data_IF_969510351509
#
_entry.id   IF_969510351509
#
_cell.length_a   1.000
_cell.length_b   1.000
_cell.length_c   1.000
_cell.angle_alpha   90.00
_cell.angle_beta   90.00
_cell.angle_gamma   90.00
#
_symmetry.space_group_name_H-M   'P 1'
#
loop_
_entity.id
_entity.type
_entity.pdbx_description
1 polymer ?
#
# COMPACT_ATOMS: atom_id res chain seq x y z
N UNK A 1 -2.12 5.46 -38.18
CA UNK A 1 -2.96 5.83 -36.73
C UNK A 1 -3.64 4.31 -36.33
N UNK A 2 -3.22 3.25 -35.81
CA UNK A 2 -3.76 2.04 -35.09
C UNK A 2 -4.96 2.71 -34.18
N UNK A 3 -5.88 1.95 -34.28
CA UNK A 3 -7.24 2.25 -33.42
C UNK A 3 -7.11 0.87 -32.49
N UNK A 4 -7.39 1.51 -31.35
CA UNK A 4 -6.97 0.40 -30.44
C UNK A 4 -8.41 -0.82 -30.20
N UNK A 5 -7.55 -2.08 -30.59
CA UNK A 5 -8.50 -3.21 -30.17
C UNK A 5 -9.79 -2.87 -29.34
N UNK A 6 -10.98 -3.64 -29.67
CA UNK A 6 -12.31 -3.47 -28.48
C UNK A 6 -11.74 -4.33 -26.96
N UNK A 7 -11.25 -4.75 -26.63
CA UNK A 7 -10.20 -5.66 -26.13
C UNK A 7 -9.39 -4.49 -24.86
N UNK A 8 -8.57 -3.54 -25.85
CA UNK A 8 -8.01 -2.73 -25.53
C UNK A 8 -9.00 -1.38 -24.54
N UNK A 9 -9.75 -0.99 -25.72
CA UNK A 9 -11.07 -0.72 -24.82
C UNK A 9 -11.79 -0.59 -23.97
N UNK A 10 -12.24 -2.06 -23.61
CA UNK A 10 -13.07 -2.96 -22.75
C UNK A 10 -11.82 -2.74 -21.82
N UNK A 11 -10.54 -3.04 -21.60
CA UNK A 11 -9.41 -2.73 -20.31
C UNK A 11 -9.20 -1.51 -19.73
N UNK A 12 -9.33 -0.25 -20.78
CA UNK A 12 -9.14 0.67 -20.91
C UNK A 12 -10.02 1.32 -19.64
N UNK A 13 -11.46 0.48 -20.30
CA UNK A 13 -13.40 1.49 -19.33
C UNK A 13 -13.25 0.07 -17.65
N UNK A 14 -12.20 -1.00 -17.32
CA UNK A 14 -12.37 -1.07 -16.43
C UNK A 14 -11.60 -0.15 -15.68
N UNK A 15 -12.30 0.61 -14.86
CA UNK A 15 -12.17 1.34 -13.82
C UNK A 15 -11.31 0.45 -12.60
N UNK A 16 -9.84 0.84 -12.85
CA UNK A 16 -9.06 0.22 -11.57
C UNK A 16 -9.48 0.58 -10.73
N UNK A 17 -10.43 -0.24 -9.93
CA UNK A 17 -11.12 0.14 -8.66
C UNK A 17 -10.46 0.15 -7.68
N UNK A 18 -9.52 -0.68 -7.43
CA UNK A 18 -8.75 -0.04 -6.81
C UNK A 18 -7.76 1.07 -6.32
N UNK A 19 -7.14 1.48 -7.41
CA UNK A 19 -6.70 2.79 -7.77
C UNK A 19 -7.89 3.68 -7.66
N UNK A 20 -9.09 4.39 -8.42
CA UNK A 20 -10.35 5.31 -7.34
C UNK A 20 -10.63 4.89 -6.40
N UNK A 21 -10.82 3.90 -5.62
CA UNK A 21 -10.92 3.98 -4.32
C UNK A 21 -10.21 4.37 -3.48
N UNK A 22 -8.40 4.28 -3.77
CA UNK A 22 -7.33 4.92 -2.69
C UNK A 22 -7.57 6.27 -2.90
N UNK A 23 -7.49 6.93 -4.43
CA UNK A 23 -7.37 8.29 -4.48
C UNK A 23 -9.12 8.55 -3.95
N UNK A 24 -10.25 8.15 -3.89
CA UNK A 24 -11.43 8.80 -2.87
C UNK A 24 -10.96 8.17 -1.39
N UNK A 25 -10.34 7.61 -0.78
CA UNK A 25 -10.11 7.56 0.20
C UNK A 25 -8.86 8.72 0.89
N UNK A 26 -7.81 8.68 -0.18
CA UNK A 26 -7.08 9.56 0.23
C UNK A 26 -7.50 11.09 0.76
N UNK A 27 -8.82 11.38 -0.50
CA UNK A 27 -9.00 12.79 -0.47
C UNK A 27 -10.44 12.80 0.45
N UNK A 28 -11.04 12.13 0.73
CA UNK A 28 -11.44 11.94 1.94
C UNK A 28 -11.14 12.36 3.29
N UNK A 29 -9.61 11.26 3.60
CA UNK A 29 -8.84 11.60 4.23
C UNK A 29 -8.51 13.45 4.70
N UNK A 30 -8.25 14.21 3.59
CA UNK A 30 -7.63 14.68 3.27
C UNK A 30 -8.54 16.00 3.91
N UNK A 31 -9.33 16.45 3.03
CA UNK A 31 -10.65 16.89 3.06
C UNK A 31 -11.45 16.94 4.61
N UNK A 32 -11.14 15.88 5.77
CA UNK A 32 -11.59 16.13 6.66
C UNK A 32 -10.61 16.45 7.56
N UNK A 33 -9.27 16.11 7.41
CA UNK A 33 -8.19 16.57 8.02
C UNK A 33 -8.25 18.06 8.06
N UNK A 34 -8.43 18.80 7.08
CA UNK A 34 -8.46 20.22 6.94
C UNK A 34 -9.52 20.77 7.88
N UNK A 35 -10.64 20.08 7.64
CA UNK A 35 -11.97 20.63 8.93
C UNK A 35 -11.55 20.93 10.01
N UNK A 36 -10.99 19.42 10.47
CA UNK A 36 -10.77 18.95 11.76
C UNK A 36 -9.41 20.29 12.46
N UNK A 37 -8.56 20.30 11.56
CA UNK A 37 -7.49 20.88 11.97
C UNK A 37 -7.28 22.41 11.61
N UNK A 38 -7.98 22.86 10.74
CA UNK A 38 -7.61 24.26 10.56
C UNK A 38 -7.01 24.55 9.21
N UNK A 39 -6.17 23.58 8.99
CA UNK A 39 -4.96 23.72 8.00
C UNK A 39 -4.53 23.07 6.74
N UNK A 40 -3.84 23.38 5.91
CA UNK A 40 -4.14 23.23 4.41
C UNK A 40 -3.15 21.68 4.20
N UNK A 41 -3.76 20.82 4.89
CA UNK A 41 -3.26 19.53 4.69
C UNK A 41 -3.46 18.80 3.48
N UNK A 42 -2.57 18.31 2.85
CA UNK A 42 -2.72 17.88 1.27
C UNK A 42 -1.94 16.13 1.31
N UNK A 43 -0.83 16.15 2.40
CA UNK A 43 -0.27 14.66 1.95
C UNK A 43 -0.31 14.22 3.97
N UNK A 44 0.06 13.02 3.74
CA UNK A 44 0.44 11.91 5.22
C UNK A 44 1.64 12.87 5.84
N UNK A 45 2.03 13.11 5.24
CA UNK A 45 3.43 13.87 5.55
C UNK A 45 3.09 15.14 6.49
N UNK A 46 2.66 15.74 5.45
CA UNK A 46 1.66 17.44 6.42
C UNK A 46 0.59 16.60 7.53
N UNK A 47 0.39 15.79 7.67
CA UNK A 47 -0.43 15.36 8.53
C UNK A 47 0.34 15.22 9.51
N UNK A 48 1.15 13.96 9.67
CA UNK A 48 2.47 13.78 10.77
C UNK A 48 2.99 14.47 11.39
N UNK A 49 3.71 15.95 10.30
CA UNK A 49 4.45 16.97 10.96
C UNK A 49 3.45 17.65 11.92
N UNK A 50 1.92 17.95 11.87
CA UNK A 50 0.97 18.56 12.30
C UNK A 50 1.11 17.97 13.37
N UNK A 51 0.36 16.52 13.43
CA UNK A 51 0.79 15.93 14.40
C UNK A 51 1.38 15.69 15.77
N UNK A 52 2.85 15.35 15.18
CA UNK A 52 3.90 15.72 15.83
C UNK A 52 4.12 17.53 16.69
N UNK A 53 3.98 18.14 15.88
CA UNK A 53 4.03 19.52 16.13
C UNK A 53 2.98 19.89 17.87
N UNK A 54 1.72 19.09 17.25
CA UNK A 54 0.67 19.62 18.12
C UNK A 54 -0.63 18.50 18.04
N UNK A 55 -0.44 17.69 18.98
CA UNK A 55 -1.18 16.27 19.20
C UNK A 55 -2.83 16.45 19.38
N UNK A 56 -3.31 18.08 19.83
CA UNK A 56 -4.29 18.05 19.94
C UNK A 56 -5.47 17.34 19.37
N UNK A 57 -5.30 16.84 18.13
CA UNK A 57 -5.96 16.33 17.03
C UNK A 57 -5.78 14.54 16.57
N UNK A 58 -4.60 14.17 17.46
CA UNK A 58 -4.06 12.97 17.07
C UNK A 58 -5.55 12.05 17.24
N UNK A 59 -6.05 11.93 18.65
CA UNK A 59 -7.40 11.25 18.33
C UNK A 59 -8.82 10.81 17.44
N UNK A 60 -8.88 12.23 17.07
CA UNK A 60 -9.82 12.69 16.43
C UNK A 60 -9.32 12.55 14.85
N UNK A 61 -7.74 12.60 14.35
CA UNK A 61 -7.12 11.72 12.89
C UNK A 61 -7.16 10.75 12.70
N UNK A 62 -6.77 10.07 13.91
CA UNK A 62 -6.11 8.35 14.20
C UNK A 62 -8.13 7.95 13.66
N UNK A 63 -8.96 8.51 14.34
CA UNK A 63 -10.30 7.58 14.03
C UNK A 63 -11.26 7.83 12.45
N UNK A 64 -10.11 8.97 12.04
CA UNK A 64 -11.02 9.27 10.92
C UNK A 64 -10.42 8.18 10.13
N UNK A 65 -9.09 7.97 9.85
CA UNK A 65 -8.06 7.09 9.38
C UNK A 65 -8.50 5.43 9.53
N UNK A 66 -8.64 5.59 10.73
CA UNK A 66 -9.62 3.41 10.84
C UNK A 66 -10.68 3.53 9.95
N UNK A 67 -11.74 4.90 9.89
CA UNK A 67 -12.60 4.55 9.55
C UNK A 67 -12.72 4.90 8.01
N UNK A 68 -11.66 4.95 7.37
CA UNK A 68 -11.74 5.37 6.37
C UNK A 68 -11.20 4.14 5.43
N UNK A 69 -11.41 3.45 5.55
CA UNK A 69 -10.77 1.91 5.05
C UNK A 69 -9.26 2.08 4.65
N UNK A 70 -8.58 3.14 4.98
CA UNK A 70 -7.59 3.45 4.23
C UNK A 70 -6.17 2.05 4.77
N UNK A 71 -6.40 1.87 6.18
CA UNK A 71 -5.78 0.78 6.52
C UNK A 71 -5.81 -0.78 5.91
N UNK A 72 -7.01 -0.92 5.34
CA UNK A 72 -7.21 -2.38 4.21
C UNK A 72 -7.28 -2.13 2.88
N UNK A 73 -6.82 -1.20 2.17
CA UNK A 73 -6.24 -0.99 1.28
C UNK A 73 -5.36 -2.11 0.45
N UNK A 74 -3.97 -2.11 1.27
CA UNK A 74 -3.34 -3.39 0.96
C UNK A 74 -4.18 -4.68 1.01
N UNK A 75 -5.18 -5.27 1.61
CA UNK A 75 -5.46 -6.30 0.91
C UNK A 75 -6.38 -6.66 -0.22
N UNK A 76 -6.76 -5.36 -0.42
CA UNK A 76 -7.78 -5.41 -1.88
C UNK A 76 -6.71 -5.34 -3.02
N UNK A 77 -5.50 -4.67 -3.05
CA UNK A 77 -4.12 -5.27 -3.67
C UNK A 77 -3.86 -6.72 -4.09
N UNK A 78 -3.83 -7.39 -2.41
CA UNK A 78 -3.56 -8.79 -2.60
C UNK A 78 -4.76 -9.57 -2.72
N UNK A 79 -5.86 -9.18 -2.78
CA UNK A 79 -6.96 -9.92 -3.52
C UNK A 79 -7.29 -9.86 -4.77
N UNK A 80 -7.00 -8.99 -5.38
CA UNK A 80 -6.90 -8.56 -7.08
C UNK A 80 -5.69 -9.47 -7.38
N UNK A 81 -4.40 -9.47 -6.71
CA UNK A 81 -3.43 -10.09 -7.07
C UNK A 81 -2.57 -11.09 -6.43
N UNK A 82 -3.68 -12.38 -6.10
CA UNK A 82 -3.85 -13.72 -5.37
C UNK A 82 -2.01 -13.84 -5.32
N UNK A 83 -1.97 -14.14 -6.83
CA UNK A 83 -0.56 -14.92 -7.04
C UNK A 83 0.74 -14.42 -6.81
N UNK A 84 0.44 -13.11 -6.25
CA UNK A 84 2.00 -12.45 -5.32
C UNK A 84 2.24 -12.53 -4.13
N UNK A 85 1.62 -13.57 -3.62
CA UNK A 85 1.18 -13.77 -2.37
C UNK A 85 1.51 -15.37 -1.90
N UNK A 86 1.14 -16.01 -2.85
CA UNK A 86 0.84 -16.88 -2.87
C UNK A 86 1.21 -18.25 -4.14
N UNK A 87 2.61 -19.12 -4.20
CA UNK A 87 3.67 -19.43 -5.44
C UNK A 87 2.53 -20.47 -6.31
N UNK A 88 2.14 -20.97 -5.34
CA UNK A 88 1.13 -22.09 -6.24
C UNK A 88 -0.26 -21.52 -6.74
N UNK A 89 -0.82 -20.28 -6.63
CA UNK A 89 -1.66 -19.57 -7.45
C UNK A 89 -0.77 -18.90 -8.39
N UNK A 90 0.45 -18.57 -8.22
CA UNK A 90 1.61 -17.72 -9.45
C UNK A 90 2.11 -18.93 -10.69
N UNK A 91 2.02 -19.99 -9.94
CA UNK A 91 2.24 -21.45 -10.83
C UNK A 91 1.23 -21.51 -12.04
N UNK A 92 -0.34 -21.72 -11.64
CA UNK A 92 -1.13 -21.74 -11.88
C UNK A 92 -2.29 -20.60 -12.46
N UNK A 93 -1.86 -19.20 -12.75
CA UNK A 93 -1.82 -18.27 -13.59
C UNK A 93 -1.09 -17.99 -14.41
N UNK A 94 0.29 -18.20 -14.53
CA UNK A 94 0.99 -17.55 -15.23
C UNK A 94 1.98 -18.62 -16.42
N UNK A 95 2.04 -18.59 -17.45
CA UNK A 95 2.19 -19.40 -18.46
C UNK A 95 4.04 -19.50 -17.94
N UNK A 96 4.75 -20.87 -17.74
CA UNK A 96 5.88 -21.54 -17.68
C UNK A 96 6.88 -20.76 -18.25
N UNK A 97 6.45 -20.17 -19.93
CA UNK A 97 7.48 -19.40 -20.05
C UNK A 97 7.95 -18.20 -19.36
N UNK A 98 6.92 -17.57 -19.16
CA UNK A 98 7.01 -16.22 -18.58
C UNK A 98 6.97 -16.42 -16.89
N UNK A 99 7.28 -17.15 -16.52
CA UNK A 99 7.72 -17.26 -14.83
C UNK A 99 9.26 -16.34 -14.93
N UNK A 100 10.37 -16.51 -15.25
CA UNK A 100 11.47 -16.20 -14.95
C UNK A 100 11.17 -14.41 -15.02
N UNK A 101 10.58 -13.87 -15.95
CA UNK A 101 10.13 -12.75 -16.50
C UNK A 101 9.26 -12.06 -14.98
N UNK A 102 8.02 -13.02 -14.64
CA UNK A 102 6.97 -12.37 -13.66
C UNK A 102 7.81 -12.60 -12.24
N UNK A 103 9.11 -13.32 -11.77
CA UNK A 103 9.63 -13.70 -10.61
C UNK A 103 10.18 -12.18 -10.90
N UNK A 104 10.97 -11.56 -11.83
CA UNK A 104 12.03 -10.20 -11.72
C UNK A 104 11.10 -9.14 -11.72
N UNK A 105 9.78 -8.92 -12.08
CA UNK A 105 9.23 -7.89 -11.98
C UNK A 105 8.55 -8.19 -10.23
N UNK A 106 8.44 -9.30 -9.95
CA UNK A 106 7.22 -8.84 -8.50
C UNK A 106 9.14 -9.29 -7.39
N UNK A 107 9.81 -9.26 -8.12
CA UNK A 107 11.15 -9.38 -6.78
C UNK A 107 11.56 -7.92 -7.13
N UNK A 108 11.55 -7.09 -8.26
CA UNK A 108 11.53 -5.54 -7.56
C UNK A 108 10.94 -5.20 -7.45
N UNK A 109 9.29 -5.11 -7.20
CA UNK A 109 8.52 -4.47 -6.73
C UNK A 109 8.52 -4.74 -5.42
N UNK A 110 8.86 -6.30 -4.80
CA UNK A 110 8.95 -6.70 -3.41
C UNK A 110 10.37 -5.56 -2.77
N UNK A 111 11.23 -5.54 -3.16
CA UNK A 111 12.28 -4.89 -2.88
C UNK A 111 12.18 -3.49 -2.44
N UNK A 112 11.37 -2.95 -3.28
CA UNK A 112 10.89 -1.26 -3.92
C UNK A 112 10.32 -1.34 -2.51
N UNK A 113 9.45 -1.99 -2.81
CA UNK A 113 7.98 -1.70 -1.15
C UNK A 113 8.89 -1.97 0.15
N UNK A 114 9.64 -2.95 0.20
CA UNK A 114 10.13 -3.64 1.30
C UNK A 114 11.17 -2.14 2.05
N UNK A 115 12.09 -1.60 1.12
CA UNK A 115 12.52 -0.35 1.78
C UNK A 115 11.78 0.40 2.26
N UNK A 116 10.99 0.95 1.18
CA UNK A 116 9.95 2.03 2.03
C UNK A 116 9.13 2.06 2.89
N UNK A 117 8.79 0.60 3.16
CA UNK A 117 7.47 -0.13 4.25
C UNK A 117 8.84 -0.13 5.67
N UNK A 118 9.98 -0.40 5.96
CA UNK A 118 10.69 -0.52 6.69
C UNK A 118 11.22 1.15 6.70
N UNK A 119 11.41 1.72 5.98
CA UNK A 119 12.07 3.45 6.19
C UNK A 119 11.02 3.56 7.03
N UNK A 120 9.66 3.74 6.64
CA UNK A 120 8.42 4.68 7.19
C UNK A 120 8.63 3.97 8.91
N UNK A 121 8.64 2.41 9.14
CA UNK A 121 8.19 1.98 10.32
C UNK A 121 9.44 2.46 11.18
N UNK A 122 10.56 2.22 10.68
CA UNK A 122 11.62 2.70 11.37
C UNK A 122 11.51 4.21 11.58
N UNK A 123 10.82 5.47 11.06
CA UNK A 123 10.41 6.49 11.11
C UNK A 123 9.60 6.78 12.23
N UNK A 124 8.23 6.00 11.97
CA UNK A 124 7.04 5.84 13.13
C UNK A 124 7.64 5.27 14.68
N UNK A 125 8.47 4.57 14.28
CA UNK A 125 9.16 4.11 16.06
C UNK A 125 9.81 4.70 16.91
N UNK A 126 10.78 5.72 15.75
CA UNK A 126 11.67 6.52 16.39
C UNK A 126 10.78 7.86 17.21
N UNK A 127 9.36 8.32 15.99
CA UNK A 127 8.42 9.25 16.55
C UNK A 127 7.65 9.01 18.38
N UNK A 128 7.08 7.77 17.80
CA UNK A 128 6.22 6.99 19.02
C UNK A 128 7.57 7.09 20.45
N UNK A 129 8.50 7.05 20.74
CA UNK A 129 9.56 6.30 21.56
C UNK A 129 9.03 7.90 22.49
N UNK A 130 9.12 9.18 21.59
CA UNK A 130 8.61 10.44 22.40
C UNK A 130 7.63 10.95 22.52
N UNK A 131 6.70 10.84 21.34
CA UNK A 131 5.89 11.57 21.19
C UNK A 131 4.28 10.64 21.93
N UNK A 132 3.95 8.89 21.38
CA UNK A 132 2.99 8.19 22.17
C UNK A 132 1.98 8.45 21.89
N UNK A 133 1.85 8.88 20.88
CA UNK A 133 0.61 9.08 19.87
C UNK A 133 -0.21 8.13 19.23
N UNK A 134 -1.41 8.10 19.46
CA UNK A 134 -2.15 6.93 18.60
C UNK A 134 -1.97 7.03 17.13
N UNK A 135 -1.83 7.78 16.70
CA UNK A 135 -1.59 7.91 15.02
C UNK A 135 -0.44 7.29 14.91
N UNK A 136 0.40 7.48 15.72
CA UNK A 136 1.89 6.54 15.45
C UNK A 136 2.01 5.21 15.55
N UNK A 137 1.16 5.00 16.80
CA UNK A 137 0.79 3.08 16.92
C UNK A 137 0.42 2.72 15.53
N UNK A 138 -0.79 3.38 15.14
CA UNK A 138 -1.74 3.14 14.18
C UNK A 138 -0.86 2.49 12.84
N UNK A 139 0.14 3.49 12.64
CA UNK A 139 1.20 3.67 11.00
C UNK A 139 1.77 2.37 11.71
N UNK A 140 2.34 2.17 12.81
CA UNK A 140 3.46 1.29 12.96
C UNK A 140 2.91 -0.22 12.79
N UNK A 141 1.62 -0.33 13.42
CA UNK A 141 0.75 -1.65 13.14
C UNK A 141 0.86 -2.09 11.72
N UNK A 142 0.23 -0.77 10.91
CA UNK A 142 0.07 -0.79 9.59
C UNK A 142 1.50 -1.45 8.82
N UNK A 143 2.43 -0.36 8.85
CA UNK A 143 3.61 -0.90 8.13
C UNK A 143 4.54 -2.19 8.01
N UNK A 144 4.27 -2.79 10.05
CA UNK A 144 4.52 -4.10 10.32
C UNK A 144 3.84 -5.01 9.53
N UNK A 145 2.90 -4.81 9.02
CA UNK A 145 1.93 -5.96 7.85
C UNK A 145 2.66 -5.33 6.73
N UNK A 146 2.27 -4.41 6.21
CA UNK A 146 3.00 -4.06 4.87
C UNK A 146 4.38 -4.81 5.10
N UNK A 147 5.34 -4.96 5.94
CA UNK A 147 7.48 -5.09 5.70
C UNK A 147 6.45 -7.04 5.22
N UNK A 148 5.31 -7.32 5.96
CA UNK A 148 5.39 -8.69 6.28
C UNK A 148 4.86 -9.39 4.73
N UNK A 149 4.09 -8.31 4.50
CA UNK A 149 3.48 -8.70 3.51
C UNK A 149 4.66 -8.78 1.94
N UNK A 150 5.63 -7.81 2.01
CA UNK A 150 6.75 -7.68 0.62
C UNK A 150 7.70 -8.64 1.20
N UNK A 151 7.66 -9.33 2.55
CA UNK A 151 8.50 -10.34 2.74
C UNK A 151 8.41 -11.67 1.48
N UNK A 152 7.02 -11.74 2.13
CA UNK A 152 6.14 -12.69 1.23
C UNK A 152 6.10 -12.97 -0.20
N UNK A 153 5.97 -11.40 -1.32
CA UNK A 153 5.77 -11.23 -2.28
C UNK A 153 7.59 -11.60 -2.73
N UNK A 154 8.50 -11.11 -1.71
CA UNK A 154 10.04 -11.53 -2.50
C UNK A 154 9.88 -13.38 -2.09
N UNK A 155 9.63 -14.36 -1.01
CA UNK A 155 9.71 -15.74 -1.42
C UNK A 155 8.70 -16.26 -2.71
N UNK A 156 7.48 -15.66 -3.14
CA UNK A 156 7.11 -16.09 -4.14
C UNK A 156 8.02 -16.21 -5.40
N UNK A 157 8.66 -15.09 -5.75
CA UNK A 157 9.47 -14.24 -6.92
C UNK A 157 10.37 -15.55 -6.69
N UNK A 158 11.46 -15.74 -5.54
CA UNK A 158 12.39 -16.49 -5.19
C UNK A 158 12.11 -18.01 -5.68
N UNK A 159 10.63 -18.17 -5.55
CA UNK A 159 9.86 -19.81 -5.71
C UNK A 159 9.61 -19.82 -7.19
N UNK A 160 9.35 -18.97 -7.80
CA UNK A 160 8.78 -19.30 -9.35
C UNK A 160 10.11 -19.07 -10.13
N UNK A 161 11.03 -18.07 -9.83
CA UNK A 161 12.47 -18.34 -10.32
C UNK A 161 13.01 -19.79 -10.13
N UNK A 162 12.82 -20.29 -8.68
CA UNK A 162 13.54 -21.96 -9.09
C UNK A 162 12.64 -23.11 -9.29
N UNK A 163 11.38 -22.63 -9.46
CA UNK A 163 10.45 -23.65 -10.46
C UNK A 163 10.48 -23.12 -11.89
N UNK A 164 11.06 -22.61 -12.78
CA UNK A 164 11.34 -21.67 -13.69
C UNK A 164 13.24 -22.60 -14.60
N UNK A 165 13.81 -23.01 -13.10
CA UNK A 165 14.69 -23.67 -13.96
C UNK A 165 15.27 -25.07 -13.93
#
# INVERSE_FOLDING_TARGET
MTEASDEQIAYAREENTVLSQQVAINNHIFSSAREITGKDIQTFNQLTEHLLSDPEHDKAITALIEKSGYLELWRLDMQKNPGSNDVEIAIKEIDQEDWLTASGQLEDTALTNLERYKTNLFFYRQQYQTKQLTYLEMHIRLYEKLVEFAKKMLDVARKLETAAQ
#
